data_IF_538763148945
#
_entry.id   IF_538763148945
#
_cell.length_a   1.000
_cell.length_b   1.000
_cell.length_c   1.000
_cell.angle_alpha   90.00
_cell.angle_beta   90.00
_cell.angle_gamma   90.00
#
_symmetry.space_group_name_H-M   'P 1'
#
loop_
_entity.id
_entity.type
_entity.pdbx_description
1 polymer ?
#
# COMPACT_ATOMS: atom_id res chain seq x y z
N UNK A 1 44.27 14.91 19.54
CA UNK A 1 43.44 14.36 20.40
C UNK A 1 42.46 15.35 20.68
N UNK A 2 41.96 16.41 19.89
CA UNK A 2 41.08 17.60 20.31
C UNK A 2 39.84 17.82 19.49
N UNK A 3 39.04 16.81 19.30
CA UNK A 3 37.90 16.84 18.38
C UNK A 3 36.30 16.39 19.61
N UNK A 4 36.58 15.56 20.37
CA UNK A 4 35.26 15.10 21.08
C UNK A 4 34.41 15.87 21.63
N UNK A 5 34.38 16.96 21.60
CA UNK A 5 33.71 17.96 22.46
C UNK A 5 33.37 19.22 21.72
N UNK A 6 32.65 19.18 20.27
CA UNK A 6 32.40 20.30 19.69
C UNK A 6 30.78 20.18 19.84
N UNK A 7 29.45 20.99 20.69
CA UNK A 7 28.49 20.84 20.95
C UNK A 7 28.08 20.82 19.23
N UNK A 8 26.79 19.75 18.68
CA UNK A 8 26.65 19.20 17.55
C UNK A 8 26.14 20.47 16.86
N UNK A 9 26.94 20.69 15.65
CA UNK A 9 26.13 22.06 14.96
C UNK A 9 24.59 21.49 14.44
N UNK A 10 23.60 22.18 14.19
CA UNK A 10 22.36 21.73 13.84
C UNK A 10 22.52 21.21 11.87
N UNK A 11 23.48 21.74 11.27
CA UNK A 11 23.90 20.66 10.50
C UNK A 11 23.97 18.98 10.97
N UNK A 12 25.25 19.09 11.68
CA UNK A 12 25.43 17.58 12.31
C UNK A 12 24.01 16.86 12.28
N UNK A 13 23.43 17.54 13.66
CA UNK A 13 22.20 16.78 13.42
C UNK A 13 20.82 16.13 12.20
N UNK A 14 20.70 17.11 11.81
CA UNK A 14 20.08 17.25 10.16
C UNK A 14 20.94 15.73 9.69
N UNK A 15 22.10 16.07 9.25
CA UNK A 15 23.13 14.92 8.84
C UNK A 15 22.82 13.37 9.28
N UNK A 16 22.63 13.52 10.64
CA UNK A 16 22.80 12.05 11.50
C UNK A 16 20.77 11.72 11.62
N UNK A 17 19.85 12.48 11.73
CA UNK A 17 18.72 12.32 11.35
C UNK A 17 18.97 11.78 9.70
N UNK A 18 19.36 12.43 8.76
CA UNK A 18 19.17 11.79 7.31
C UNK A 18 19.47 10.52 6.93
N UNK A 19 20.70 9.94 7.95
CA UNK A 19 20.95 8.96 8.10
C UNK A 19 20.36 7.77 8.96
N UNK A 20 19.51 8.56 9.97
CA UNK A 20 18.69 7.65 10.82
C UNK A 20 17.50 7.13 9.74
N UNK A 21 16.55 8.11 9.18
CA UNK A 21 15.77 7.73 8.35
C UNK A 21 16.27 6.81 7.53
N UNK A 22 17.01 7.11 6.54
CA UNK A 22 17.61 5.95 5.93
C UNK A 22 17.54 4.36 5.86
N UNK A 23 18.63 4.53 7.62
CA UNK A 23 18.57 3.15 8.13
C UNK A 23 17.05 2.55 8.61
N UNK A 24 16.35 3.70 8.86
CA UNK A 24 14.88 3.06 9.15
C UNK A 24 14.39 2.32 7.66
N UNK A 25 14.17 3.05 6.85
CA UNK A 25 13.62 2.83 5.43
C UNK A 25 14.23 1.77 5.17
N UNK A 26 15.70 1.28 5.10
CA UNK A 26 16.19 0.05 4.89
C UNK A 26 15.83 -1.11 5.54
N UNK A 27 15.73 -0.74 7.12
CA UNK A 27 14.69 -1.73 8.19
C UNK A 27 13.59 -2.68 8.13
N UNK A 28 12.84 -1.04 7.19
CA UNK A 28 11.16 -1.79 6.96
C UNK A 28 11.24 -2.66 5.63
N UNK A 29 12.15 -2.12 4.82
CA UNK A 29 11.91 -3.13 3.92
C UNK A 29 12.80 -4.46 4.14
N UNK A 30 13.49 -4.89 4.80
CA UNK A 30 13.68 -5.95 5.46
C UNK A 30 12.88 -6.86 6.02
N UNK A 31 11.96 -6.26 7.22
CA UNK A 31 10.93 -6.53 7.55
C UNK A 31 10.02 -6.97 6.92
N UNK A 32 9.30 -6.04 5.70
CA UNK A 32 8.60 -6.86 4.85
C UNK A 32 8.84 -7.81 4.54
N UNK A 33 10.10 -7.96 3.75
CA UNK A 33 10.62 -8.97 3.32
C UNK A 33 10.51 -10.30 4.26
N UNK A 34 11.02 -10.39 5.56
CA UNK A 34 10.59 -11.27 6.48
C UNK A 34 9.06 -11.57 6.46
N UNK A 35 8.19 -10.73 6.67
CA UNK A 35 6.79 -10.43 7.11
C UNK A 35 6.21 -11.55 5.59
N UNK A 36 6.93 -11.30 4.28
CA UNK A 36 6.40 -12.30 3.08
C UNK A 36 6.94 -13.38 3.24
N UNK A 37 7.45 -14.19 3.85
CA UNK A 37 8.37 -15.08 3.80
C UNK A 37 7.29 -15.94 4.81
N UNK A 38 7.23 -15.38 6.36
CA UNK A 38 6.06 -15.70 6.96
C UNK A 38 4.81 -16.15 6.20
N UNK A 39 4.27 -15.31 5.54
CA UNK A 39 3.14 -14.96 5.29
C UNK A 39 3.00 -16.76 3.91
N UNK A 40 4.18 -17.01 3.26
CA UNK A 40 4.06 -18.07 2.46
C UNK A 40 4.28 -19.37 3.81
N UNK A 41 5.06 -19.55 4.20
CA UNK A 41 5.13 -20.45 5.15
C UNK A 41 3.48 -21.07 6.27
N UNK A 42 3.10 -19.57 6.77
CA UNK A 42 1.68 -19.39 7.11
C UNK A 42 0.28 -20.38 6.32
N UNK A 43 0.63 -19.63 5.06
CA UNK A 43 -0.51 -20.64 3.42
C UNK A 43 0.56 -21.66 3.38
N UNK A 44 1.34 -22.37 3.62
CA UNK A 44 1.64 -23.58 3.27
C UNK A 44 1.25 -24.76 4.99
N UNK A 45 1.46 -24.37 5.88
CA UNK A 45 0.82 -24.18 6.97
C UNK A 45 -0.83 -24.45 7.13
N UNK A 46 -1.42 -23.53 6.66
CA UNK A 46 -2.67 -24.00 6.57
C UNK A 46 -3.48 -24.92 5.69
N UNK A 47 -2.42 -24.77 4.66
CA UNK A 47 -2.89 -25.55 3.15
C UNK A 47 -2.66 -27.41 4.18
N UNK A 48 -1.67 -27.46 4.69
CA UNK A 48 -1.87 -28.82 5.61
C UNK A 48 -2.69 -29.55 6.19
N UNK A 49 -3.00 -28.03 7.48
CA UNK A 49 -3.85 -28.39 8.57
C UNK A 49 -5.29 -28.41 7.66
N UNK A 50 -5.52 -27.95 6.57
CA UNK A 50 -7.04 -28.22 5.85
C UNK A 50 -6.96 -29.47 5.64
N UNK A 51 -6.22 -30.45 5.06
CA UNK A 51 -5.74 -31.26 4.35
C UNK A 51 -6.04 -32.46 5.47
N UNK A 52 -5.72 -32.14 6.43
CA UNK A 52 -6.05 -33.05 7.52
C UNK A 52 -7.32 -32.64 7.93
N UNK A 53 -8.15 -32.12 8.30
CA UNK A 53 -9.51 -31.72 8.40
C UNK A 53 -8.82 -30.90 9.98
N UNK A 54 -8.34 -30.13 10.12
CA UNK A 54 -8.04 -29.63 11.55
C UNK A 54 -8.81 -28.22 11.69
N UNK A 55 -10.14 -28.00 11.52
CA UNK A 55 -10.80 -27.47 11.56
C UNK A 55 -10.44 -25.62 12.24
N UNK A 56 -10.50 -26.53 13.72
CA UNK A 56 -9.94 -24.67 14.84
C UNK A 56 -8.70 -24.95 14.50
N UNK A 57 -7.27 -25.45 13.78
CA UNK A 57 -6.31 -24.98 13.79
C UNK A 57 -5.91 -23.79 12.45
N UNK A 58 -7.08 -24.29 11.48
CA UNK A 58 -6.96 -23.59 10.41
C UNK A 58 -7.67 -22.44 10.39
N UNK A 59 -8.64 -22.03 11.64
CA UNK A 59 -8.78 -21.31 12.06
C UNK A 59 -8.13 -20.12 13.09
N UNK A 60 -7.15 -20.37 13.95
CA UNK A 60 -6.15 -19.92 14.29
C UNK A 60 -5.07 -19.36 13.31
N UNK A 61 -4.56 -20.15 12.64
CA UNK A 61 -3.63 -19.60 11.58
C UNK A 61 -4.33 -18.99 10.74
N UNK A 62 -5.17 -18.98 10.18
CA UNK A 62 -5.78 -18.21 9.19
C UNK A 62 -6.14 -16.37 9.90
N UNK A 63 -6.63 -16.67 11.06
CA UNK A 63 -6.56 -14.89 11.57
C UNK A 63 -5.47 -14.46 11.57
N UNK A 64 -4.46 -15.18 12.23
CA UNK A 64 -2.84 -15.02 12.27
C UNK A 64 -2.59 -14.34 10.72
N UNK A 65 -2.89 -14.98 9.73
CA UNK A 65 -2.36 -14.90 8.10
C UNK A 65 -3.17 -13.44 7.95
N UNK A 66 -4.42 -13.41 8.08
CA UNK A 66 -5.11 -12.04 7.92
C UNK A 66 -4.39 -10.95 8.97
N UNK A 67 -4.27 -11.12 10.01
CA UNK A 67 -2.94 -10.02 10.94
C UNK A 67 -1.63 -9.76 10.01
N UNK A 68 -0.99 -10.69 9.99
CA UNK A 68 -0.08 -10.94 9.11
C UNK A 68 -0.05 -9.62 7.93
N UNK A 69 -1.07 -10.34 7.22
CA UNK A 69 -1.07 -9.50 5.66
C UNK A 69 -1.58 -7.89 6.01
N UNK A 70 -2.24 -7.63 7.15
CA UNK A 70 -2.83 -6.49 7.70
C UNK A 70 -1.41 -5.83 8.11
N UNK A 71 -0.56 -6.35 8.96
CA UNK A 71 0.77 -5.77 9.50
C UNK A 71 1.52 -5.16 7.99
N UNK A 72 1.93 -6.33 6.68
CA UNK A 72 2.23 -6.27 5.78
C UNK A 72 2.13 -5.28 4.96
N UNK A 73 1.04 -4.55 5.10
CA UNK A 73 0.24 -3.45 4.48
C UNK A 73 0.48 -2.07 5.18
N UNK A 74 0.46 -2.34 6.32
CA UNK A 74 1.03 -1.18 7.25
C UNK A 74 2.01 -0.66 6.98
N UNK A 75 3.08 -1.45 6.48
CA UNK A 75 4.69 -1.25 6.45
C UNK A 75 4.34 -0.42 5.65
N UNK A 76 3.64 -0.47 4.68
CA UNK A 76 3.51 0.83 3.05
C UNK A 76 3.39 1.95 3.53
N UNK A 77 2.60 2.33 4.20
CA UNK A 77 2.36 3.54 5.00
C UNK A 77 3.38 3.74 6.01
N UNK A 78 3.80 2.75 6.59
CA UNK A 78 5.35 3.53 7.81
C UNK A 78 5.85 4.20 6.74
N UNK A 79 6.53 3.36 5.22
CA UNK A 79 7.88 3.73 4.88
C UNK A 79 7.40 4.62 4.27
N UNK A 80 5.93 5.45 3.64
CA UNK A 80 5.47 6.46 3.22
C UNK A 80 5.85 8.03 3.95
N UNK A 81 5.14 7.33 5.48
CA UNK A 81 5.73 8.29 6.47
C UNK A 81 6.85 8.76 6.70
N UNK A 82 8.19 8.07 6.54
CA UNK A 82 9.08 8.07 6.66
C UNK A 82 10.08 8.98 5.48
N UNK A 83 9.34 8.63 4.48
CA UNK A 83 10.04 8.71 3.18
C UNK A 83 9.41 10.56 3.17
N UNK A 84 8.33 10.84 3.74
CA UNK A 84 7.70 12.45 4.10
C UNK A 84 8.83 12.94 5.14
N UNK A 85 9.00 12.09 6.18
CA UNK A 85 9.93 13.16 6.95
C UNK A 85 11.11 13.11 6.26
N UNK A 86 11.27 12.11 5.47
CA UNK A 86 12.95 12.62 4.83
C UNK A 86 13.04 13.52 4.15
N UNK A 87 11.74 13.80 3.74
CA UNK A 87 11.52 14.94 2.51
C UNK A 87 11.62 16.51 3.06
N UNK A 88 10.45 16.52 4.09
CA UNK A 88 10.21 17.76 5.85
C UNK A 88 12.00 17.58 6.05
N UNK A 89 12.94 16.96 6.01
CA UNK A 89 13.62 17.00 6.87
C UNK A 89 14.90 18.24 5.86
N UNK A 90 14.81 17.42 4.22
CA UNK A 90 15.37 18.02 2.94
C UNK A 90 14.75 19.86 3.16
N UNK A 91 13.56 19.48 3.29
CA UNK A 91 13.22 21.08 3.02
C UNK A 91 13.87 22.38 4.06
N UNK A 92 13.85 21.81 5.22
CA UNK A 92 14.03 22.27 6.99
C UNK A 92 15.96 22.36 6.23
N UNK A 93 16.67 21.80 5.92
CA UNK A 93 18.46 21.69 6.00
C UNK A 93 18.28 23.05 4.91
N UNK A 94 17.48 23.07 3.71
CA UNK A 94 17.70 24.43 2.52
C UNK A 94 16.66 25.60 3.15
N UNK A 95 16.01 25.28 4.07
CA UNK A 95 15.45 26.48 4.91
C UNK A 95 16.47 26.99 5.87
N UNK A 96 16.90 25.91 6.35
CA UNK A 96 18.13 26.61 7.20
C UNK A 96 19.40 27.12 6.52
N UNK A 97 19.89 26.86 5.64
CA UNK A 97 20.59 27.43 4.90
C UNK A 97 20.05 28.94 3.92
N UNK A 98 19.11 28.88 3.61
CA UNK A 98 18.52 29.96 3.16
C UNK A 98 18.53 31.14 4.49
N UNK A 99 18.01 30.55 5.65
CA UNK A 99 18.09 31.33 6.84
C UNK A 99 19.41 32.00 6.90
N UNK A 100 20.83 31.15 6.90
CA UNK A 100 21.77 31.11 7.28
C UNK A 100 22.54 32.49 6.07
N UNK A 101 21.98 32.55 5.44
CA UNK A 101 22.20 33.26 3.83
C UNK A 101 21.80 34.39 3.74
N UNK A 102 20.51 34.09 4.52
CA UNK A 102 19.80 35.64 4.66
C UNK A 102 20.18 36.22 5.73
N UNK A 103 21.11 35.78 6.64
CA UNK A 103 21.17 36.32 7.70
C UNK A 103 22.57 36.93 7.70
N UNK A 104 23.29 36.58 6.66
CA UNK A 104 24.48 37.22 6.20
C UNK A 104 24.27 38.04 4.91
N UNK A 105 23.36 37.92 4.58
CA UNK A 105 22.80 39.00 3.42
C UNK A 105 22.13 39.85 4.20
N UNK A 106 21.13 40.34 5.21
CA UNK A 106 20.76 40.72 6.02
C UNK A 106 21.98 41.66 7.16
N UNK A 107 23.44 41.05 7.31
CA UNK A 107 24.30 41.64 7.89
C UNK A 107 24.66 43.03 7.02
N UNK A 108 25.22 42.27 5.67
CA UNK A 108 25.04 43.06 4.30
C UNK A 108 24.56 43.97 4.09
N UNK A 109 22.62 43.62 3.79
CA UNK A 109 21.67 44.63 3.93
C UNK A 109 21.44 45.42 4.97
N UNK A 110 22.08 45.12 5.79
CA UNK A 110 22.17 46.28 7.10
C UNK A 110 22.69 47.32 6.70
N UNK A 111 23.97 46.85 6.05
CA UNK A 111 25.25 48.19 5.98
C UNK A 111 24.85 48.62 4.46
N UNK A 112 23.81 48.31 3.86
CA UNK A 112 23.18 49.02 2.97
C UNK A 112 21.98 49.74 3.03
N UNK A 113 20.81 49.36 4.24
CA UNK A 113 19.60 49.56 4.77
C UNK A 113 19.71 51.38 5.05
N UNK A 114 20.73 51.68 5.18
CA UNK A 114 21.00 52.70 4.97
C UNK A 114 20.17 53.43 3.96
N UNK A 115 19.50 52.80 2.99
CA UNK A 115 19.05 53.25 1.62
C UNK A 115 17.91 52.11 1.26
N UNK A 116 17.09 51.41 1.93
CA UNK A 116 16.35 50.16 1.12
C UNK A 116 15.10 50.45 1.68
N UNK A 117 13.75 50.55 1.58
CA UNK A 117 12.90 50.61 1.66
C UNK A 117 11.69 49.32 2.24
N UNK A 118 11.18 49.59 3.55
CA UNK A 118 10.66 49.10 4.33
C UNK A 118 9.33 48.57 4.06
N UNK A 119 8.48 48.77 2.75
CA UNK A 119 7.46 48.32 2.94
C UNK A 119 6.98 46.90 2.01
N UNK A 120 8.11 46.28 1.47
CA UNK A 120 8.44 45.48 0.20
C UNK A 120 8.82 44.58 1.20
N UNK A 121 9.50 44.67 2.19
CA UNK A 121 10.10 42.92 3.03
C UNK A 121 9.09 42.84 4.02
N UNK A 122 8.33 43.79 4.36
CA UNK A 122 6.54 43.55 5.03
C UNK A 122 5.51 42.83 4.28
N UNK A 123 5.50 42.71 3.37
CA UNK A 123 4.77 41.94 1.85
C UNK A 123 5.71 40.59 1.89
N UNK A 124 6.68 40.46 1.59
CA UNK A 124 7.25 39.44 1.35
C UNK A 124 7.53 38.01 2.46
N UNK A 125 7.01 38.76 3.73
CA UNK A 125 6.84 38.30 5.01
C UNK A 125 5.19 37.75 5.42
N UNK A 126 4.72 38.48 4.81
CA UNK A 126 3.21 37.90 4.98
C UNK A 126 2.91 36.94 3.91
N UNK A 127 3.43 37.07 2.60
CA UNK A 127 3.09 35.91 1.53
C UNK A 127 3.95 34.65 2.34
N UNK A 128 5.32 34.83 2.74
CA UNK A 128 5.76 33.24 3.35
C UNK A 128 5.31 32.99 4.09
N UNK A 129 4.40 33.33 5.14
CA UNK A 129 2.91 33.17 6.35
C UNK A 129 2.32 32.53 5.76
N UNK A 130 1.72 32.79 4.70
CA UNK A 130 0.88 32.42 3.80
C UNK A 130 1.07 31.14 3.37
N UNK A 131 2.02 30.84 3.00
CA UNK A 131 2.75 29.66 2.04
C UNK A 131 2.71 28.66 3.19
N UNK A 132 3.15 28.94 4.54
CA UNK A 132 3.75 27.91 5.65
C UNK A 132 2.36 27.48 5.79
N UNK A 133 1.12 28.57 6.23
CA UNK A 133 -0.17 27.94 6.58
C UNK A 133 -0.68 26.85 5.35
N UNK A 134 -0.69 26.98 4.41
CA UNK A 134 -0.98 25.81 3.60
C UNK A 134 -0.32 25.10 3.00
N UNK A 135 0.72 24.93 3.88
CA UNK A 135 1.60 24.05 3.94
C UNK A 135 1.47 22.94 5.00
N UNK A 136 0.82 23.74 6.01
CA UNK A 136 0.09 22.74 7.70
C UNK A 136 -0.61 21.94 7.25
N UNK A 137 -1.93 23.17 6.62
CA UNK A 137 -3.18 22.37 6.13
C UNK A 137 -3.31 21.18 5.24
N UNK A 138 -2.13 20.58 4.26
CA UNK A 138 -2.05 19.94 3.49
C UNK A 138 -1.60 18.71 4.06
N UNK A 139 -0.65 18.87 5.55
CA UNK A 139 0.00 18.23 6.03
C UNK A 139 -1.32 17.38 6.56
N UNK A 140 -1.89 17.94 7.44
CA UNK A 140 -3.31 17.80 8.62
C UNK A 140 -4.45 16.87 7.75
N UNK A 141 -4.39 17.36 6.37
CA UNK A 141 -5.39 16.68 5.58
C UNK A 141 -4.68 15.19 5.00
N UNK A 142 -3.30 14.91 4.64
CA UNK A 142 -2.80 13.93 4.33
C UNK A 142 -2.78 12.41 5.74
N UNK A 143 -2.23 13.34 6.84
CA UNK A 143 -2.28 12.28 8.39
C UNK A 143 -4.15 12.21 8.53
N UNK A 144 -5.25 13.07 7.85
CA UNK A 144 -6.40 12.55 8.44
C UNK A 144 -6.65 11.30 7.76
N UNK A 145 -6.63 11.56 6.48
CA UNK A 145 -6.94 10.39 5.72
C UNK A 145 -5.99 9.39 5.60
N UNK A 146 -4.56 9.40 6.06
CA UNK A 146 -4.14 7.89 6.78
C UNK A 146 -4.69 7.39 8.22
N UNK A 147 -5.13 8.53 8.73
CA UNK A 147 -5.65 7.64 10.16
C UNK A 147 -6.74 7.35 9.78
N UNK A 148 -7.81 7.28 8.85
CA UNK A 148 -9.32 6.79 8.63
C UNK A 148 -8.84 5.51 7.80
N UNK A 149 -7.44 5.34 7.10
CA UNK A 149 -7.22 4.19 6.65
C UNK A 149 -6.44 3.10 7.75
N UNK A 150 -6.33 3.33 8.79
CA UNK A 150 -5.85 2.78 9.73
C UNK A 150 -7.24 2.71 10.60
N UNK A 151 -7.72 3.42 10.28
CA UNK A 151 -9.14 3.60 11.77
C UNK A 151 -10.08 2.22 11.98
N UNK A 152 -10.01 1.56 10.24
CA UNK A 152 -10.94 0.60 9.77
C UNK A 152 -10.71 -0.43 9.95
N UNK A 153 -10.02 -1.16 11.37
CA UNK A 153 -9.80 -2.12 12.46
C UNK A 153 -10.38 -2.58 13.15
N UNK A 154 -12.03 -2.78 12.91
CA UNK A 154 -13.00 -2.83 13.95
C UNK A 154 -13.77 -4.38 13.85
N UNK A 155 -13.95 -5.08 12.35
CA UNK A 155 -14.75 -6.46 12.21
C UNK A 155 -14.37 -7.33 12.68
N UNK A 156 -14.19 -7.82 14.06
CA UNK A 156 -14.10 -8.86 14.64
C UNK A 156 -15.11 -10.23 14.53
N UNK A 157 -16.43 -10.09 13.49
CA UNK A 157 -17.40 -10.80 13.57
C UNK A 157 -17.53 -11.72 12.85
N UNK A 158 -16.74 -12.46 12.18
CA UNK A 158 -17.06 -12.96 10.51
C UNK A 158 -15.51 -14.22 10.78
N UNK A 159 -15.03 -14.85 11.40
CA UNK A 159 -14.03 -15.58 11.51
C UNK A 159 -14.14 -16.97 10.65
N UNK A 160 -15.45 -16.97 10.89
CA UNK A 160 -15.40 -18.88 9.96
C UNK A 160 -15.48 -18.10 8.46
N UNK A 161 -16.24 -17.15 7.98
CA UNK A 161 -16.11 -16.53 6.61
C UNK A 161 -14.69 -16.01 6.08
N UNK A 162 -13.81 -15.46 6.92
CA UNK A 162 -12.46 -15.28 6.68
C UNK A 162 -11.65 -16.70 7.01
N UNK A 163 -12.05 -17.80 7.32
CA UNK A 163 -11.66 -18.83 7.03
C UNK A 163 -11.91 -19.72 5.93
N UNK A 164 -13.25 -19.52 5.19
CA UNK A 164 -13.71 -19.68 3.73
C UNK A 164 -12.67 -18.64 2.83
N UNK A 165 -12.72 -17.70 3.12
CA UNK A 165 -11.97 -16.94 2.22
C UNK A 165 -10.83 -17.30 1.70
N UNK A 166 -9.96 -17.07 3.13
CA UNK A 166 -8.91 -17.81 2.82
C UNK A 166 -8.31 -18.95 2.72
N UNK A 167 -9.36 -20.23 2.75
CA UNK A 167 -8.89 -21.30 1.92
C UNK A 167 -9.30 -21.19 0.30
N UNK A 168 -10.66 -20.75 -0.27
CA UNK A 168 -10.54 -20.40 -1.15
C UNK A 168 -9.58 -19.49 -2.29
N UNK A 169 -9.15 -18.06 -1.34
CA UNK A 169 -7.87 -17.98 -1.98
C UNK A 169 -6.11 -18.71 -1.93
N UNK A 170 -6.18 -19.73 -1.62
CA UNK A 170 -5.05 -20.54 -1.22
C UNK A 170 -5.45 -21.48 -1.94
N UNK A 171 -6.50 -21.64 -2.88
CA UNK A 171 -7.17 -22.69 -3.67
C UNK A 171 -7.41 -24.04 -3.59
N UNK A 172 -7.42 -24.06 -1.69
CA UNK A 172 -7.99 -25.20 -1.18
C UNK A 172 -9.51 -25.02 -1.17
N UNK A 173 -10.37 -25.29 -2.36
CA UNK A 173 -11.87 -25.97 -1.82
C UNK A 173 -11.88 -27.26 -1.38
N UNK A 174 -12.18 -26.80 0.25
CA UNK A 174 -12.87 -27.38 1.13
C UNK A 174 -13.81 -28.99 -0.10
N UNK A 175 -12.65 -30.02 -0.05
CA UNK A 175 -13.10 -31.13 -0.57
C UNK A 175 -14.70 -31.76 -0.69
N UNK A 176 -15.60 -30.86 0.33
CA UNK A 176 -16.71 -31.35 0.73
C UNK A 176 -17.55 -30.99 -0.40
N UNK A 177 -17.18 -29.87 -1.62
CA UNK A 177 -18.37 -29.39 -2.60
C UNK A 177 -18.44 -30.52 -3.99
N UNK A 178 -17.22 -31.33 -3.89
CA UNK A 178 -17.16 -32.30 -5.16
C UNK A 178 -17.36 -34.02 -4.43
N UNK A 179 -17.53 -33.47 -3.57
CA UNK A 179 -18.42 -35.22 -3.29
C UNK A 179 -20.15 -35.60 -3.76
N UNK A 180 -20.75 -34.44 -4.12
CA UNK A 180 -22.15 -34.47 -4.56
C UNK A 180 -22.41 -34.30 -6.13
N UNK A 181 -21.35 -34.19 -7.03
CA UNK A 181 -21.12 -34.55 -7.98
C UNK A 181 -21.29 -36.15 -8.51
N UNK A 182 -22.69 -36.34 -8.83
CA UNK A 182 -22.53 -37.58 -9.53
C UNK A 182 -21.63 -38.16 -10.42
N UNK A 183 -20.33 -39.34 -10.34
CA UNK A 183 -19.74 -39.90 -10.88
C UNK A 183 -20.71 -40.65 -12.03
N UNK A 184 -20.11 -39.79 -13.27
CA UNK A 184 -20.67 -40.62 -14.29
C UNK A 184 -19.49 -41.67 -15.21
N UNK A 185 -20.00 -42.83 -14.72
CA UNK A 185 -18.65 -43.70 -14.92
C UNK A 185 -18.35 -44.02 -16.41
N UNK A 186 -16.92 -43.96 -16.63
CA UNK A 186 -16.57 -45.15 -17.97
C UNK A 186 -16.76 -44.94 -19.46
N UNK A 187 -16.61 -44.30 -20.12
CA UNK A 187 -16.38 -44.00 -21.28
C UNK A 187 -16.04 -43.30 -21.99
N UNK A 188 -14.82 -43.50 -22.63
CA UNK A 188 -13.24 -42.42 -23.28
C UNK A 188 -14.43 -42.08 -24.34
N UNK A 189 -14.57 -40.55 -25.25
CA UNK A 189 -14.77 -40.96 -26.84
C UNK A 189 -13.50 -40.35 -27.43
N UNK A 190 -13.13 -41.31 -28.19
CA UNK A 190 -11.65 -40.72 -29.47
C UNK A 190 -12.01 -39.82 -29.79
N UNK A 191 -11.15 -38.96 -30.46
CA UNK A 191 -10.97 -37.98 -31.41
C UNK A 191 -12.52 -38.43 -32.51
N UNK A 192 -13.14 -37.20 -32.86
CA UNK A 192 -13.56 -37.20 -34.22
C UNK A 192 -14.51 -35.54 -34.90
N UNK A 193 -14.04 -35.12 -35.69
CA UNK A 193 -13.87 -34.19 -36.38
C UNK A 193 -15.89 -33.80 -37.20
N UNK A 194 -16.59 -32.83 -35.91
CA UNK A 194 -17.63 -32.44 -36.97
C UNK A 194 -17.99 -31.20 -37.55
N UNK A 195 -18.11 -31.97 -39.13
CA UNK A 195 -18.72 -31.26 -40.07
C UNK A 195 -19.73 -30.44 -40.01
N UNK A 196 -19.76 -29.23 -40.07
CA UNK A 196 -21.00 -28.66 -40.44
C UNK A 196 -22.56 -29.76 -41.40
N UNK A 197 -23.71 -30.25 -40.87
CA UNK A 197 -24.99 -30.69 -41.44
C UNK A 197 -25.18 -29.73 -42.28
N UNK A 198 -25.53 -30.00 -43.71
CA UNK A 198 -26.33 -29.08 -44.46
C UNK A 198 -27.71 -29.10 -44.65
N UNK A 199 -27.99 -27.76 -44.20
CA UNK A 199 -29.62 -27.52 -44.00
C UNK A 199 -30.33 -27.75 -45.14
N UNK A 200 -31.37 -29.17 -45.04
CA UNK A 200 -31.67 -29.24 -45.98
C UNK A 200 -32.74 -28.06 -46.28
N UNK A 201 -33.45 -28.64 -47.40
CA UNK A 201 -34.59 -27.18 -48.22
C UNK A 201 -35.89 -27.29 -47.89
N UNK A 202 -36.57 -28.76 -46.97
CA UNK A 202 -37.56 -28.35 -46.50
C UNK A 202 -37.63 -27.63 -45.01
N UNK A 203 -36.22 -27.06 -44.68
CA UNK A 203 -36.60 -26.68 -43.16
C UNK A 203 -36.61 -24.92 -43.88
N UNK A 204 -35.81 -24.65 -44.93
CA UNK A 204 -35.86 -23.37 -45.47
C UNK A 204 -37.20 -22.49 -45.86
N UNK A 205 -37.76 -24.14 -46.75
CA UNK A 205 -39.07 -23.47 -46.79
C UNK A 205 -40.16 -23.49 -45.74
N UNK A 206 -40.18 -23.94 -44.05
CA UNK A 206 -41.57 -23.67 -43.30
C UNK A 206 -40.47 -22.65 -42.90
N UNK A 207 -39.30 -21.41 -43.05
CA UNK A 207 -39.16 -20.45 -41.97
C UNK A 207 -39.77 -19.55 -43.03
N UNK A 208 -39.55 -19.60 -44.93
CA UNK A 208 -40.01 -18.10 -45.43
C UNK A 208 -41.51 -18.45 -45.25
N UNK A 209 -42.29 -19.63 -44.91
CA UNK A 209 -43.58 -19.53 -44.79
C UNK A 209 -44.06 -18.72 -43.64
N UNK A 210 -43.12 -19.11 -42.86
CA UNK A 210 -43.47 -18.66 -41.27
C UNK A 210 -43.14 -16.99 -41.26
N UNK A 211 -42.32 -16.19 -42.02
CA UNK A 211 -42.03 -15.13 -42.57
C UNK A 211 -43.06 -14.51 -43.24
N UNK A 212 -43.98 -15.00 -43.76
CA UNK A 212 -44.98 -14.41 -44.50
C UNK A 212 -44.92 -13.97 -46.12
N UNK A 213 -43.88 -14.06 -46.56
CA UNK A 213 -43.48 -14.09 -47.84
C UNK A 213 -43.94 -14.98 -48.44
N UNK A 214 -44.87 -14.67 -49.44
CA UNK A 214 -45.69 -15.31 -50.57
C UNK A 214 -44.53 -15.63 -51.54
#
# INVERSE_FOLDING_TARGET
MASLFKKKTVDDIIKEQNKELRSTQRQITRDRAMLEKQEKQMELEIKKMAKTGNREACKILAKQLVQLRKQKNRTYAVSSKVTSMSTQTKVMNSQMKMAGAMSSTAKTMQAVNKKMDPQKTLQTMQEFQKENFRMEMTEELINNTLDEIFDESGDEEESQDIVNQVLDEIGIEISGKMASAPSAGSGLPAASTSRARPISDEEIERQLKALGVD
#
